data_IF_262312889069
#
_entry.id   IF_262312889069
#
_cell.length_a   1.000
_cell.length_b   1.000
_cell.length_c   1.000
_cell.angle_alpha   90.00
_cell.angle_beta   90.00
_cell.angle_gamma   90.00
#
_symmetry.space_group_name_H-M   'P 1'
#
loop_
_entity.id
_entity.type
_entity.pdbx_description
1 polymer ?
#
# COMPACT_ATOMS: atom_id res chain seq x y z
N UNK A 1 26.25 -40.85 -5.18
CA UNK A 1 26.50 -39.13 -5.20
C UNK A 1 25.43 -38.71 -5.97
N UNK A 2 24.03 -38.72 -5.74
CA UNK A 2 23.06 -38.47 -6.59
C UNK A 2 23.28 -36.68 -6.75
N UNK A 3 23.53 -36.67 -8.09
CA UNK A 3 23.78 -34.72 -8.26
C UNK A 3 21.82 -34.41 -7.57
N UNK A 4 22.04 -33.50 -6.97
CA UNK A 4 20.95 -32.92 -6.63
C UNK A 4 20.49 -32.09 -7.73
N UNK A 5 20.04 -32.01 -8.38
CA UNK A 5 19.38 -30.76 -9.19
C UNK A 5 19.33 -29.61 -8.74
N UNK A 6 19.98 -28.55 -9.34
CA UNK A 6 19.71 -27.63 -8.67
C UNK A 6 17.85 -27.04 -8.84
N UNK A 7 17.85 -26.13 -7.44
CA UNK A 7 16.40 -25.19 -7.47
C UNK A 7 16.44 -24.61 -8.46
N UNK A 8 15.09 -24.09 -9.32
CA UNK A 8 15.00 -23.50 -10.54
C UNK A 8 16.03 -22.41 -10.02
N UNK A 9 15.51 -21.72 -8.60
CA UNK A 9 16.19 -20.23 -8.56
C UNK A 9 17.81 -20.79 -8.60
N UNK A 10 18.47 -21.37 -8.11
CA UNK A 10 20.10 -21.90 -7.81
C UNK A 10 20.25 -21.80 -9.48
N UNK A 11 19.74 -22.27 -10.27
CA UNK A 11 19.96 -22.31 -11.98
C UNK A 11 19.83 -20.96 -12.64
N UNK A 12 19.32 -20.34 -11.79
CA UNK A 12 18.61 -18.57 -13.02
C UNK A 12 19.78 -17.85 -11.77
N UNK A 13 20.54 -18.46 -10.71
CA UNK A 13 21.25 -17.43 -9.97
C UNK A 13 22.81 -18.01 -10.67
N UNK A 14 22.67 -18.75 -11.11
CA UNK A 14 24.42 -19.05 -11.54
C UNK A 14 24.08 -18.84 -13.05
N UNK A 15 23.32 -18.64 -13.80
CA UNK A 15 23.27 -17.92 -15.08
C UNK A 15 22.57 -16.37 -15.32
N UNK A 16 22.95 -15.44 -14.65
CA UNK A 16 22.85 -13.98 -15.46
C UNK A 16 22.28 -13.93 -16.70
N UNK A 17 23.46 -14.52 -17.48
CA UNK A 17 23.48 -14.41 -18.93
C UNK A 17 21.94 -14.57 -19.61
N UNK A 18 21.19 -15.81 -18.97
CA UNK A 18 20.29 -16.34 -18.98
C UNK A 18 19.31 -15.78 -18.53
N UNK A 19 19.20 -14.78 -17.81
CA UNK A 19 18.51 -13.74 -17.00
C UNK A 19 18.41 -12.57 -18.24
N UNK A 20 19.50 -11.83 -18.62
CA UNK A 20 19.37 -10.99 -19.58
C UNK A 20 18.72 -11.18 -20.28
N UNK A 21 18.99 -12.59 -21.39
CA UNK A 21 18.47 -13.01 -22.35
C UNK A 21 16.79 -13.31 -22.49
N UNK A 22 16.38 -13.59 -21.48
CA UNK A 22 15.30 -13.82 -21.17
C UNK A 22 14.40 -12.38 -21.28
N UNK A 23 15.09 -11.52 -20.78
CA UNK A 23 14.72 -9.83 -20.31
C UNK A 23 14.65 -9.68 -21.87
N UNK A 24 15.16 -9.43 -23.05
CA UNK A 24 15.72 -9.22 -24.14
C UNK A 24 14.42 -9.88 -24.52
N UNK A 25 14.57 -10.91 -24.93
CA UNK A 25 13.39 -11.95 -25.65
C UNK A 25 12.03 -11.71 -25.47
N UNK A 26 11.86 -11.17 -24.05
CA UNK A 26 11.13 -11.15 -23.97
C UNK A 26 10.02 -9.28 -24.37
N UNK A 27 11.42 -8.52 -24.24
CA UNK A 27 10.51 -7.22 -24.73
C UNK A 27 10.85 -7.03 -26.34
N UNK A 28 11.07 -7.77 -26.89
CA UNK A 28 11.28 -7.56 -28.23
C UNK A 28 10.22 -8.73 -29.42
N UNK A 29 10.15 -9.86 -28.65
CA UNK A 29 9.22 -10.84 -29.45
C UNK A 29 7.48 -11.14 -28.55
N UNK A 30 7.27 -10.58 -27.04
CA UNK A 30 6.65 -11.03 -26.35
C UNK A 30 5.82 -12.58 -26.58
N UNK A 31 5.35 -12.92 -26.71
CA UNK A 31 4.67 -14.07 -26.37
C UNK A 31 5.38 -15.35 -27.47
N UNK A 32 6.06 -14.90 -27.97
CA UNK A 32 6.95 -15.58 -28.81
C UNK A 32 8.67 -16.19 -28.15
N UNK A 33 8.49 -15.18 -27.00
CA UNK A 33 9.96 -15.25 -26.35
C UNK A 33 10.02 -16.55 -25.91
N UNK A 34 9.41 -17.73 -25.27
CA UNK A 34 9.51 -18.91 -24.83
C UNK A 34 10.00 -19.70 -25.98
N UNK A 35 9.78 -19.56 -27.58
CA UNK A 35 9.78 -20.29 -28.37
C UNK A 35 11.46 -19.55 -29.16
N UNK A 36 12.07 -18.54 -28.71
CA UNK A 36 13.43 -17.89 -28.78
C UNK A 36 14.50 -18.66 -28.18
N UNK A 37 14.30 -18.99 -26.67
CA UNK A 37 15.06 -19.34 -25.64
C UNK A 37 15.42 -20.52 -26.31
N UNK A 38 13.82 -21.51 -26.23
CA UNK A 38 13.95 -22.95 -26.63
C UNK A 38 14.88 -23.04 -28.26
N UNK A 39 15.02 -22.24 -29.27
CA UNK A 39 15.81 -22.50 -30.02
C UNK A 39 17.48 -22.27 -30.00
N UNK A 40 17.81 -21.10 -28.72
CA UNK A 40 18.49 -21.17 -28.14
C UNK A 40 19.16 -21.92 -27.10
N UNK A 41 18.60 -23.08 -26.75
CA UNK A 41 18.96 -24.88 -26.66
C UNK A 41 19.06 -24.24 -25.01
N UNK A 42 17.87 -23.48 -24.12
CA UNK A 42 17.55 -23.55 -23.10
C UNK A 42 16.66 -24.34 -22.56
N UNK A 43 16.54 -25.29 -21.87
CA UNK A 43 15.86 -26.15 -20.68
C UNK A 43 14.80 -25.52 -20.73
N UNK A 44 13.45 -26.14 -21.34
CA UNK A 44 11.74 -25.77 -21.34
C UNK A 44 11.70 -24.98 -19.70
N UNK A 45 12.08 -25.45 -18.60
CA UNK A 45 11.51 -24.91 -17.20
C UNK A 45 12.30 -24.01 -17.04
N UNK A 46 13.49 -23.95 -17.41
CA UNK A 46 14.32 -22.76 -16.47
C UNK A 46 14.41 -21.86 -17.64
N UNK A 47 13.66 -21.98 -18.99
CA UNK A 47 13.35 -20.93 -19.61
C UNK A 47 12.08 -19.98 -19.26
N UNK A 48 11.24 -21.05 -19.11
CA UNK A 48 9.94 -20.51 -18.40
C UNK A 48 10.19 -19.56 -16.89
N UNK A 49 10.55 -19.85 -16.12
CA UNK A 49 11.30 -19.63 -15.14
C UNK A 49 11.83 -18.03 -15.38
N UNK A 50 13.17 -18.16 -16.32
CA UNK A 50 13.82 -16.81 -16.49
C UNK A 50 13.11 -15.74 -17.67
N UNK A 51 11.71 -16.47 -17.74
CA UNK A 51 10.41 -15.31 -18.20
C UNK A 51 9.62 -14.99 -17.58
N UNK A 52 9.12 -16.11 -16.58
CA UNK A 52 8.58 -15.15 -14.91
C UNK A 52 9.42 -14.60 -14.25
N UNK A 53 10.69 -14.63 -13.92
CA UNK A 53 11.27 -13.80 -13.85
C UNK A 53 11.31 -12.04 -14.27
N UNK A 54 11.96 -12.12 -15.45
CA UNK A 54 11.73 -10.76 -16.47
C UNK A 54 10.64 -10.32 -16.32
N UNK A 55 9.33 -10.70 -16.35
CA UNK A 55 7.91 -9.90 -16.28
C UNK A 55 7.86 -9.71 -14.94
N UNK A 56 7.75 -10.27 -13.73
CA UNK A 56 7.79 -10.05 -12.29
C UNK A 56 8.81 -8.76 -12.24
N UNK A 57 10.33 -9.02 -12.25
CA UNK A 57 11.05 -7.41 -12.38
C UNK A 57 10.74 -6.41 -13.17
N UNK A 58 9.73 -6.58 -14.45
CA UNK A 58 9.14 -5.47 -15.25
C UNK A 58 7.79 -4.91 -13.91
N UNK A 59 7.18 -5.67 -13.78
CA UNK A 59 5.97 -5.04 -12.55
C UNK A 59 6.51 -4.93 -11.40
N UNK A 60 7.78 -5.72 -10.93
CA UNK A 60 7.97 -4.57 -9.66
C UNK A 60 8.71 -3.84 -9.38
N UNK A 61 9.17 -3.04 -10.43
CA UNK A 61 9.31 -1.47 -10.77
C UNK A 61 8.48 -0.87 -10.05
N UNK A 62 6.99 -0.66 -9.90
CA UNK A 62 6.18 0.18 -9.58
C UNK A 62 6.28 0.35 -7.56
N UNK A 63 6.89 -0.83 -7.02
CA UNK A 63 7.27 -1.32 -5.96
C UNK A 63 8.99 -0.74 -5.69
N UNK A 64 9.77 -1.36 -6.39
CA UNK A 64 11.12 -1.34 -5.66
C UNK A 64 12.14 -0.15 -6.98
N UNK A 65 11.71 0.33 -7.74
CA UNK A 65 12.07 1.55 -8.77
C UNK A 65 13.42 0.77 -9.56
N UNK A 66 14.31 0.83 -9.55
CA UNK A 66 15.80 0.03 -10.24
C UNK A 66 16.16 -0.89 -9.64
N UNK A 67 15.85 -1.37 -8.63
CA UNK A 67 16.02 -2.36 -7.43
C UNK A 67 15.48 -3.72 -7.79
N UNK A 68 14.73 -3.54 -8.33
CA UNK A 68 13.52 -4.56 -9.33
C UNK A 68 14.83 -5.42 -9.90
N UNK A 69 15.00 -4.97 -10.98
CA UNK A 69 16.59 -5.62 -11.68
C UNK A 69 17.58 -6.45 -11.11
N UNK A 70 17.69 -6.36 -9.36
CA UNK A 70 18.22 -7.37 -9.10
C UNK A 70 18.19 -8.20 -8.07
N UNK A 71 16.68 -8.18 -8.15
CA UNK A 71 15.92 -9.19 -7.11
C UNK A 71 15.46 -10.20 -7.52
N UNK A 72 14.97 -11.28 -7.17
CA UNK A 72 14.49 -12.43 -7.07
C UNK A 72 12.90 -12.20 -6.59
N UNK A 73 11.91 -12.93 -7.43
CA UNK A 73 10.66 -12.66 -6.98
C UNK A 73 9.82 -14.08 -7.45
N UNK A 74 8.64 -14.23 -6.42
CA UNK A 74 7.52 -15.47 -6.74
C UNK A 74 6.97 -14.14 -6.84
N UNK A 75 5.39 -14.68 -7.69
CA UNK A 75 4.22 -13.58 -7.73
C UNK A 75 3.68 -13.52 -6.86
N UNK A 76 3.41 -14.62 -5.65
CA UNK A 76 2.48 -14.54 -4.80
C UNK A 76 3.55 -13.14 -3.63
N UNK A 77 4.60 -13.54 -3.65
CA UNK A 77 6.09 -12.65 -3.20
C UNK A 77 5.80 -11.46 -3.41
N UNK A 78 6.00 -10.86 -4.65
CA UNK A 78 5.53 -10.08 -5.31
C UNK A 78 4.41 -9.22 -5.06
N UNK A 79 3.42 -9.42 -5.08
CA UNK A 79 2.70 -9.05 -4.40
C UNK A 79 1.97 -8.44 -3.30
N UNK A 80 2.37 -9.41 -2.18
CA UNK A 80 2.10 -9.44 -0.85
C UNK A 80 3.75 -8.20 -0.31
N UNK A 81 4.87 -8.05 -1.16
CA UNK A 81 6.28 -7.61 -0.85
C UNK A 81 5.85 -6.03 -0.74
N UNK A 82 6.17 -5.71 0.13
CA UNK A 82 6.45 -3.93 0.60
C UNK A 82 6.66 -2.89 -0.12
N UNK A 83 6.74 -2.08 -0.27
CA UNK A 83 6.86 -0.62 -1.28
C UNK A 83 8.40 -0.37 -0.86
N UNK A 84 9.29 -0.51 -1.73
CA UNK A 84 10.09 0.06 -1.35
C UNK A 84 10.51 1.46 -0.36
N UNK A 85 10.03 2.66 -0.84
CA UNK A 85 9.96 3.85 -0.10
C UNK A 85 9.40 3.38 1.61
N UNK A 86 8.55 2.66 2.20
CA UNK A 86 8.15 2.22 3.05
C UNK A 86 8.73 1.12 4.00
N UNK A 87 9.76 0.30 3.52
CA UNK A 87 10.59 -0.08 3.93
C UNK A 87 11.71 0.34 4.75
N UNK A 88 12.56 1.07 3.70
CA UNK A 88 13.42 2.21 3.82
C UNK A 88 12.65 3.36 5.23
N UNK A 89 12.06 3.95 5.29
CA UNK A 89 11.38 4.54 6.46
C UNK A 89 10.99 3.92 7.60
N UNK A 90 10.42 2.94 7.39
CA UNK A 90 10.18 1.81 8.78
C UNK A 90 11.87 1.69 8.94
N UNK A 91 12.85 0.81 7.99
CA UNK A 91 14.13 0.49 9.11
C UNK A 91 14.94 1.82 9.36
N UNK A 92 15.01 3.50 9.17
CA UNK A 92 15.27 4.18 9.42
C UNK A 92 14.32 4.56 10.89
N UNK A 93 13.42 4.03 11.18
CA UNK A 93 12.71 4.47 12.44
C UNK A 93 13.44 3.20 13.44
N UNK A 94 13.79 2.21 12.85
CA UNK A 94 14.10 0.95 13.96
C UNK A 94 16.02 1.24 14.14
N UNK A 95 16.48 2.06 12.50
CA UNK A 95 18.12 2.45 13.18
C UNK A 95 18.54 3.11 14.31
N UNK A 96 17.30 4.16 13.86
CA UNK A 96 17.55 4.91 15.44
C UNK A 96 17.32 4.75 16.68
N UNK A 97 17.00 3.18 17.00
CA UNK A 97 16.21 2.90 18.33
C UNK A 97 17.15 1.78 18.71
N UNK A 98 18.05 1.14 17.50
CA UNK A 98 19.15 -0.07 17.36
C UNK A 98 20.07 -0.62 16.67
N UNK A 99 20.79 -1.53 17.12
CA UNK A 99 21.80 -1.94 15.96
C UNK A 99 21.49 -3.41 15.20
N UNK A 100 20.19 -4.01 15.76
CA UNK A 100 19.94 -5.19 15.55
C UNK A 100 18.35 -5.59 15.13
N UNK A 101 18.09 -6.27 14.65
CA UNK A 101 16.45 -6.58 14.52
C UNK A 101 16.61 -7.82 13.99
N UNK A 102 15.22 -8.59 14.59
CA UNK A 102 14.31 -9.92 13.82
C UNK A 102 13.32 -9.54 13.43
N UNK A 103 13.87 -9.94 12.11
CA UNK A 103 12.63 -9.72 10.25
C UNK A 103 12.12 -11.52 10.95
N UNK A 104 10.42 -11.49 11.93
CA UNK A 104 9.73 -12.40 11.41
C UNK A 104 8.90 -12.31 10.39
N UNK A 105 8.34 -13.59 9.67
CA UNK A 105 7.62 -13.88 8.21
C UNK A 105 8.19 -12.77 7.48
N UNK A 106 9.73 -12.92 7.08
CA UNK A 106 10.18 -11.94 6.05
C UNK A 106 9.96 -12.29 4.81
N UNK A 107 9.23 -13.17 4.43
CA UNK A 107 8.93 -12.93 2.96
C UNK A 107 10.09 -12.65 2.16
N UNK A 108 9.81 -12.22 0.99
CA UNK A 108 11.02 -11.99 -0.48
C UNK A 108 12.31 -11.40 0.35
N UNK A 109 12.05 -10.80 1.62
CA UNK A 109 13.30 -10.17 2.46
C UNK A 109 12.88 -8.66 2.35
N UNK A 110 12.08 -8.30 2.05
CA UNK A 110 11.67 -6.41 1.48
C UNK A 110 12.25 -5.63 2.65
N UNK A 111 11.87 -6.39 4.09
CA UNK A 111 12.13 -5.51 5.62
C UNK A 111 13.64 -5.88 6.13
N UNK A 112 14.07 -6.97 5.72
CA UNK A 112 15.36 -7.35 6.22
C UNK A 112 16.62 -6.55 5.46
N UNK A 113 16.20 -6.31 3.96
CA UNK A 113 17.24 -5.62 3.02
C UNK A 113 17.01 -4.16 3.36
N UNK A 114 15.99 -3.74 4.19
CA UNK A 114 16.27 -2.39 3.95
C UNK A 114 16.74 -1.80 4.90
N UNK A 115 16.35 -3.03 6.18
CA UNK A 115 17.27 -2.71 7.76
C UNK A 115 18.66 -3.29 7.98
N UNK A 116 18.86 -4.46 6.63
CA UNK A 116 20.56 -3.86 6.22
C UNK A 116 21.17 -3.34 5.70
N UNK A 117 20.30 -2.10 4.74
CA UNK A 117 20.65 -1.14 3.89
C UNK A 117 21.04 0.09 5.12
N UNK A 118 19.85 -0.31 6.18
CA UNK A 118 19.87 1.24 7.41
C UNK A 118 21.23 0.32 8.46
N UNK A 119 22.14 0.07 8.36
CA UNK A 119 22.72 -0.70 9.32
C UNK A 119 22.74 -1.58 10.19
N UNK A 120 21.63 -2.18 11.04
CA UNK A 120 21.20 -2.98 11.22
C UNK A 120 21.73 -4.37 11.16
N UNK A 121 22.49 -5.16 12.17
CA UNK A 121 22.50 -6.39 11.88
C UNK A 121 21.12 -7.44 11.87
N UNK A 122 20.84 -7.85 11.21
CA UNK A 122 19.36 -8.62 10.62
C UNK A 122 19.53 -9.94 10.69
N UNK A 123 18.47 -10.66 11.55
CA UNK A 123 17.86 -11.61 11.02
C UNK A 123 16.62 -12.33 11.19
N UNK A 124 16.55 -12.58 9.60
CA UNK A 124 15.27 -12.73 9.01
C UNK A 124 14.95 -14.30 9.27
N UNK A 125 13.43 -14.48 9.42
CA UNK A 125 12.75 -15.81 9.76
C UNK A 125 11.51 -15.95 8.71
N UNK A 126 11.68 -16.73 8.14
CA UNK A 126 10.43 -17.35 7.47
C UNK A 126 10.32 -19.04 7.86
N UNK A 127 9.43 -19.35 7.87
CA UNK A 127 8.22 -20.65 8.05
C UNK A 127 8.66 -21.68 6.73
N UNK A 128 9.00 -20.94 5.41
CA UNK A 128 8.86 -21.72 4.43
C UNK A 128 10.30 -21.47 3.62
N UNK A 129 10.76 -23.02 3.72
CA UNK A 129 12.05 -23.31 3.16
C UNK A 129 11.98 -22.40 1.67
N UNK A 130 11.64 -22.29 0.85
CA UNK A 130 11.52 -22.08 -0.49
C UNK A 130 11.26 -20.53 -0.84
N UNK A 131 10.78 -19.78 -0.11
CA UNK A 131 10.23 -17.82 0.72
C UNK A 131 11.72 -17.85 1.09
N UNK A 132 12.21 -18.35 2.59
CA UNK A 132 13.88 -18.49 3.12
C UNK A 132 14.70 -18.02 1.83
N UNK A 133 14.98 -19.27 0.79
CA UNK A 133 15.98 -19.50 -0.30
C UNK A 133 15.61 -17.92 -1.16
N UNK A 134 14.56 -17.63 -1.52
CA UNK A 134 14.39 -16.31 -2.08
C UNK A 134 14.87 -14.84 -1.70
N UNK A 135 14.82 -14.60 -0.05
CA UNK A 135 15.30 -14.31 0.91
C UNK A 135 16.80 -14.09 0.81
N UNK A 136 17.39 -15.19 0.68
CA UNK A 136 18.81 -15.32 0.65
C UNK A 136 19.27 -14.82 -0.10
N UNK A 137 18.45 -15.32 -1.90
CA UNK A 137 19.26 -14.71 -2.80
C UNK A 137 19.06 -13.48 -2.78
N UNK A 138 18.25 -12.64 -2.30
CA UNK A 138 18.32 -11.38 -2.69
C UNK A 138 18.81 -10.35 -1.91
N UNK A 139 19.03 -10.71 -0.65
CA UNK A 139 20.36 -10.30 0.26
C UNK A 139 22.01 -10.28 -0.23
N UNK A 140 21.74 -12.09 -0.50
CA UNK A 140 23.45 -11.96 -1.63
C UNK A 140 23.42 -10.35 -2.95
N UNK A 141 22.33 -10.77 -3.73
CA UNK A 141 22.41 -10.11 -5.01
C UNK A 141 22.77 -8.53 -4.65
N UNK A 142 22.18 -8.15 -3.42
CA UNK A 142 22.50 -6.60 -3.18
C UNK A 142 23.71 -6.51 -2.23
N UNK A 143 24.60 -7.64 -1.78
CA UNK A 143 25.45 -7.70 -0.79
C UNK A 143 25.12 -7.57 0.77
N UNK A 144 23.96 -7.77 0.68
CA UNK A 144 23.80 -6.99 2.21
C UNK A 144 23.65 -8.68 3.35
N UNK A 145 24.57 -8.38 4.86
CA UNK A 145 24.68 -9.30 5.72
C UNK A 145 23.28 -9.28 6.35
N UNK A 146 22.65 -9.72 5.70
CA UNK A 146 21.51 -11.02 6.11
C UNK A 146 21.49 -12.24 6.66
N UNK A 147 21.01 -12.32 7.91
CA UNK A 147 21.43 -13.96 8.39
C UNK A 147 19.82 -14.24 8.18
N UNK A 148 19.88 -14.98 6.98
CA UNK A 148 18.07 -15.55 6.98
C UNK A 148 18.18 -17.22 7.40
N UNK A 149 16.86 -17.74 7.93
CA UNK A 149 16.72 -18.72 8.92
C UNK A 149 15.00 -19.65 8.68
N UNK A 150 15.45 -20.80 8.18
CA UNK A 150 14.08 -21.46 8.36
C UNK A 150 13.54 -21.87 9.82
N UNK A 151 12.33 -20.67 10.40
CA UNK A 151 11.96 -20.99 11.77
C UNK A 151 10.72 -20.46 12.41
N UNK A 152 9.90 -21.09 13.03
CA UNK A 152 8.51 -20.29 13.15
C UNK A 152 8.89 -19.00 14.01
N UNK A 153 7.85 -17.96 13.42
CA UNK A 153 7.98 -16.75 14.10
C UNK A 153 7.52 -16.32 15.63
N UNK A 154 6.51 -17.58 16.03
CA UNK A 154 6.18 -17.57 17.52
C UNK A 154 7.05 -18.20 18.32
N UNK A 155 7.94 -19.15 18.06
CA UNK A 155 9.14 -19.50 18.75
C UNK A 155 10.60 -18.83 18.40
N UNK A 156 10.42 -18.03 17.70
CA UNK A 156 11.96 -17.49 17.69
C UNK A 156 12.35 -16.42 18.80
N UNK A 157 13.57 -16.59 19.15
CA UNK A 157 13.87 -15.74 20.09
C UNK A 157 13.69 -13.94 19.37
N UNK A 158 13.80 -13.23 20.33
CA UNK A 158 13.55 -11.60 19.63
C UNK A 158 15.09 -11.16 20.43
N UNK A 159 15.19 -9.94 19.08
CA UNK A 159 16.17 -9.42 19.72
C UNK A 159 15.51 -7.86 20.63
N UNK A 160 16.12 -6.75 20.94
CA UNK A 160 15.62 -5.94 21.79
C UNK A 160 14.80 -5.26 20.55
N UNK A 161 14.72 -5.38 18.66
CA UNK A 161 14.32 -4.61 18.45
C UNK A 161 13.69 -5.75 17.05
N UNK A 162 12.03 -5.81 17.00
CA UNK A 162 11.60 -6.81 16.13
C UNK A 162 10.65 -6.10 15.10
N UNK A 163 10.07 -7.45 14.17
CA UNK A 163 9.56 -6.65 13.58
C UNK A 163 8.49 -8.05 12.88
N UNK A 164 7.40 -7.45 12.14
CA UNK A 164 6.76 -9.37 11.34
C UNK A 164 5.97 -8.46 10.47
N UNK A 165 5.97 -9.41 9.41
CA UNK A 165 4.95 -9.33 8.38
C UNK A 165 4.26 -10.73 7.98
N UNK A 166 3.42 -10.88 9.21
CA UNK A 166 2.09 -11.90 8.91
C UNK A 166 1.43 -12.15 7.63
N UNK A 167 1.55 -13.51 7.03
CA UNK A 167 0.86 -14.02 5.93
C UNK A 167 -0.47 -13.80 5.98
N UNK A 168 -1.53 -12.89 5.33
CA UNK A 168 -2.95 -13.23 5.16
C UNK A 168 -3.52 -14.18 4.03
N UNK A 169 -3.83 -15.04 5.11
CA UNK A 169 -4.67 -16.59 4.75
C UNK A 169 -5.28 -15.68 3.16
N UNK A 170 -5.21 -16.74 1.85
CA UNK A 170 -6.06 -16.60 1.00
C UNK A 170 -6.92 -17.06 0.83
N UNK A 171 -8.69 -16.64 0.63
CA UNK A 171 -10.07 -16.90 1.14
C UNK A 171 -10.80 -16.15 2.12
N UNK A 172 -10.25 -14.97 2.70
CA UNK A 172 -10.89 -14.40 3.66
C UNK A 172 -11.73 -13.43 3.40
N UNK A 173 -12.93 -12.88 3.53
CA UNK A 173 -14.06 -12.26 2.98
C UNK A 173 -13.53 -10.42 3.36
N UNK A 174 -13.75 -9.90 2.44
CA UNK A 174 -13.40 -8.39 2.54
C UNK A 174 -13.14 -7.97 3.94
N UNK A 175 -13.71 -8.50 5.34
CA UNK A 175 -13.62 -7.92 6.53
C UNK A 175 -12.73 -8.48 6.96
N UNK A 176 -12.04 -7.89 7.58
CA UNK A 176 -10.73 -7.66 8.66
C UNK A 176 -10.81 -8.92 9.28
N UNK A 177 -10.05 -9.97 9.48
CA UNK A 177 -10.16 -11.40 10.70
C UNK A 177 -8.43 -11.36 11.13
N UNK A 178 -8.52 -11.03 11.89
CA UNK A 178 -6.82 -11.55 13.02
C UNK A 178 -6.63 -12.89 12.92
N UNK A 179 -7.93 -13.67 13.21
CA UNK A 179 -7.32 -15.30 12.76
C UNK A 179 -7.30 -15.88 11.69
N UNK A 180 -7.52 -14.83 10.39
CA UNK A 180 -6.96 -15.06 9.19
C UNK A 180 -5.76 -14.77 8.47
N UNK A 181 -4.71 -14.23 10.01
CA UNK A 181 -2.99 -14.07 9.65
C UNK A 181 -2.48 -15.64 10.06
N UNK A 182 -1.26 -15.40 9.35
CA UNK A 182 -0.63 -16.50 9.71
C UNK A 182 0.68 -16.12 10.17
N UNK A 183 0.94 -16.13 10.76
CA UNK A 183 0.96 -16.88 12.59
C UNK A 183 -0.42 -15.98 12.49
N UNK A 184 -1.48 -16.27 13.52
CA UNK A 184 -2.77 -15.83 14.28
C UNK A 184 -2.18 -14.25 14.83
N UNK A 185 -2.55 -13.73 14.81
CA UNK A 185 -2.25 -11.89 14.99
C UNK A 185 -2.13 -11.82 16.59
N UNK A 186 -2.71 -12.38 17.61
CA UNK A 186 -2.47 -12.24 19.05
C UNK A 186 -1.62 -12.94 19.26
N UNK A 187 -1.36 -14.44 19.45
CA UNK A 187 -0.09 -14.76 19.52
C UNK A 187 1.29 -13.96 19.18
N UNK A 188 0.95 -13.50 18.21
CA UNK A 188 1.80 -12.51 17.47
C UNK A 188 2.30 -11.72 18.10
N UNK A 189 1.50 -10.61 18.42
CA UNK A 189 1.59 -9.64 19.25
C UNK A 189 2.15 -9.98 20.89
N UNK A 190 1.73 -10.83 21.29
CA UNK A 190 1.96 -11.34 22.63
C UNK A 190 3.34 -11.75 22.55
N UNK A 191 3.86 -12.37 21.53
CA UNK A 191 5.14 -12.77 20.90
C UNK A 191 6.20 -11.58 20.74
N UNK A 192 5.57 -10.13 20.18
CA UNK A 192 6.17 -9.21 20.08
C UNK A 192 6.48 -8.42 21.47
N UNK A 193 5.52 -8.17 22.51
CA UNK A 193 5.44 -7.97 23.09
C UNK A 193 6.74 -7.82 24.35
N UNK A 194 7.43 -9.36 23.88
CA UNK A 194 8.90 -9.33 24.58
C UNK A 194 9.71 -8.56 24.49
N UNK A 195 9.90 -8.09 23.06
CA UNK A 195 10.70 -6.93 22.62
C UNK A 195 10.73 -5.31 23.25
N UNK A 196 11.83 -4.74 23.03
CA UNK A 196 11.98 -3.21 23.78
C UNK A 196 11.09 -2.48 22.64
N UNK A 197 11.17 -2.44 21.33
CA UNK A 197 11.09 -1.91 19.97
C UNK A 197 10.32 -2.53 19.57
N UNK A 198 8.62 -2.40 19.04
CA UNK A 198 8.59 -3.72 17.40
C UNK A 198 7.88 -2.94 16.74
N UNK A 199 7.07 -3.34 15.57
CA UNK A 199 6.43 -3.30 14.91
C UNK A 199 5.88 -4.41 14.10
N UNK A 200 4.73 -4.67 13.68
CA UNK A 200 4.22 -5.60 12.92
C UNK A 200 2.87 -5.07 11.51
N UNK A 201 3.47 -5.16 10.55
CA UNK A 201 2.61 -5.11 9.43
C UNK A 201 1.57 -5.66 9.50
N UNK A 202 0.16 -4.38 8.88
CA UNK A 202 -0.91 -5.55 8.73
C UNK A 202 -1.45 -4.86 7.47
N UNK A 203 -2.83 -5.62 6.87
CA UNK A 203 -3.69 -4.95 5.61
C UNK A 203 -4.27 -3.86 5.90
N UNK A 204 -4.45 -2.81 5.25
CA UNK A 204 -4.93 -1.12 5.58
C UNK A 204 -6.40 -1.09 6.22
N UNK A 205 -7.07 -2.64 5.64
CA UNK A 205 -8.49 -2.52 6.25
C UNK A 205 -8.63 -3.26 7.95
N UNK A 206 -7.80 -3.22 8.73
CA UNK A 206 -7.99 -2.95 10.21
C UNK A 206 -8.43 -2.49 10.79
N UNK A 207 -9.74 -3.23 11.46
CA UNK A 207 -10.48 -2.49 12.88
C UNK A 207 -9.72 -1.38 13.29
N UNK A 208 -10.20 -0.23 14.06
CA UNK A 208 -9.51 -0.03 14.97
C UNK A 208 -9.67 -0.34 16.97
N UNK A 209 -10.90 -1.22 16.63
CA UNK A 209 -10.88 -2.03 17.79
C UNK A 209 -9.88 -3.16 18.05
N UNK A 210 -9.06 -3.08 17.04
CA UNK A 210 -8.22 -4.53 17.43
C UNK A 210 -6.57 -3.63 17.09
N UNK A 211 -6.57 -2.51 17.57
CA UNK A 211 -5.38 -1.49 18.30
C UNK A 211 -5.23 -2.12 19.40
N UNK A 212 -3.75 -2.68 19.93
CA UNK A 212 -3.78 -2.68 21.54
C UNK A 212 -3.61 -1.38 22.07
N UNK A 213 -3.58 -1.46 23.57
CA UNK A 213 -3.75 -0.76 24.62
C UNK A 213 -2.24 -0.10 24.42
N UNK A 214 -1.83 1.49 24.14
CA UNK A 214 -0.59 1.78 24.21
C UNK A 214 0.13 1.68 22.94
N UNK A 215 -0.33 1.09 22.04
CA UNK A 215 -0.08 0.73 20.78
C UNK A 215 0.10 2.11 19.59
N UNK A 216 0.62 2.46 18.89
CA UNK A 216 0.92 3.48 17.88
C UNK A 216 0.31 2.55 16.61
N UNK A 217 -1.26 3.31 16.37
CA UNK A 217 -1.62 2.53 14.94
C UNK A 217 -1.25 3.38 13.42
N UNK A 218 -0.55 3.19 12.75
CA UNK A 218 -0.22 3.93 11.41
C UNK A 218 -0.90 3.48 9.90
N UNK A 219 -1.31 4.11 9.34
CA UNK A 219 -1.43 4.02 8.24
C UNK A 219 -0.91 4.66 7.00
N UNK A 220 0.04 4.06 5.82
CA UNK A 220 0.63 4.11 4.88
C UNK A 220 0.11 4.35 3.44
N UNK A 221 0.11 5.78 3.00
CA UNK A 221 -0.32 5.96 1.38
C UNK A 221 1.05 6.24 0.54
N UNK A 222 0.81 5.39 -0.42
CA UNK A 222 1.62 5.62 -1.05
C UNK A 222 1.21 6.23 -2.78
N UNK A 223 1.46 7.35 -3.14
CA UNK A 223 0.68 8.59 -4.37
C UNK A 223 -0.36 7.81 -4.19
N UNK A 224 -1.46 8.21 -3.27
CA UNK A 224 -3.00 7.98 -3.40
C UNK A 224 -3.08 6.81 -2.93
N UNK A 225 -2.27 5.41 -2.94
CA UNK A 225 -2.86 4.09 -2.65
C UNK A 225 -2.76 3.98 -1.03
N UNK A 226 -3.35 3.48 0.05
CA UNK A 226 -3.19 3.54 1.14
C UNK A 226 -2.42 1.99 0.86
N UNK A 227 -1.43 1.58 1.30
CA UNK A 227 -0.50 0.35 1.24
C UNK A 227 -0.94 -0.48 2.21
N UNK A 228 -0.44 0.11 3.26
CA UNK A 228 -0.57 -1.01 4.73
C UNK A 228 -0.95 -0.33 5.85
N UNK A 229 -0.95 -1.25 7.17
CA UNK A 229 -1.05 -0.57 8.56
C UNK A 229 -0.02 -0.99 8.89
N UNK A 230 0.23 -0.26 10.34
CA UNK A 230 1.75 -0.73 10.95
C UNK A 230 0.78 -0.21 12.81
N UNK A 231 1.38 -1.32 13.66
CA UNK A 231 1.41 -1.11 14.69
C UNK A 231 2.44 -1.40 14.98
N UNK A 232 3.21 -0.32 15.88
CA UNK A 232 4.14 0.28 17.02
C UNK A 232 3.63 -0.24 18.13
N UNK A 233 4.69 -0.62 19.10
CA UNK A 233 4.93 -1.22 20.12
C UNK A 233 5.66 -1.30 20.88
N UNK A 234 5.55 -0.79 22.30
CA UNK A 234 6.36 -0.63 23.41
C UNK A 234 7.62 1.02 23.24
N UNK A 235 8.60 0.82 22.86
CA UNK A 235 9.20 2.37 22.74
C UNK A 235 9.04 2.42 21.24
N UNK A 236 8.65 2.17 20.23
CA UNK A 236 8.19 2.40 19.13
C UNK A 236 6.83 3.21 18.69
N UNK A 237 6.37 3.05 19.88
CA UNK A 237 4.89 4.06 19.68
C UNK A 237 5.02 5.44 20.50
N UNK A 238 4.74 6.05 19.70
CA UNK A 238 4.73 7.69 19.92
C UNK A 238 3.76 8.65 19.92
N UNK A 239 2.38 8.16 19.28
CA UNK A 239 1.48 8.86 18.75
C UNK A 239 0.37 7.56 18.97
N UNK A 240 -1.18 8.11 18.84
CA UNK A 240 -1.72 7.12 19.13
C UNK A 240 -2.49 6.71 17.80
N UNK A 241 -2.50 7.40 16.94
CA UNK A 241 -2.85 7.44 15.27
C UNK A 241 -1.56 8.40 14.62
N UNK A 242 -1.60 7.96 13.18
CA UNK A 242 -0.64 8.53 12.45
C UNK A 242 -1.25 7.93 10.99
N UNK A 243 -1.28 8.80 10.03
CA UNK A 243 -1.80 8.80 8.44
C UNK A 243 -0.19 9.50 8.17
N UNK A 244 0.61 9.02 7.14
CA UNK A 244 1.69 8.56 6.69
C UNK A 244 1.33 8.90 4.84
N UNK A 245 1.93 9.71 3.96
CA UNK A 245 1.76 9.84 2.61
C UNK A 245 2.70 10.22 2.40
N UNK A 246 3.41 9.49 1.37
CA UNK A 246 4.48 9.69 0.35
C UNK A 246 3.79 10.08 -0.73
N UNK A 247 4.38 11.57 -1.40
CA UNK A 247 3.88 12.17 -2.43
C UNK A 247 4.78 12.06 -3.38
N UNK A 248 4.87 11.56 -4.90
CA UNK A 248 5.93 11.83 -5.44
C UNK A 248 7.39 11.65 -4.71
N UNK A 249 7.36 11.02 -3.69
CA UNK A 249 8.72 10.58 -2.85
C UNK A 249 8.90 11.69 -1.53
N UNK A 250 7.95 12.49 -1.50
CA UNK A 250 8.50 13.76 -0.11
C UNK A 250 7.50 12.89 1.10
N UNK A 251 7.60 12.58 2.16
CA UNK A 251 6.51 12.03 3.17
C UNK A 251 6.09 12.84 3.86
N UNK A 252 5.02 13.12 4.38
CA UNK A 252 4.40 13.93 5.30
C UNK A 252 3.65 12.91 6.88
N UNK A 253 3.51 13.34 7.30
CA UNK A 253 2.78 12.94 8.65
C UNK A 253 1.73 13.58 9.08
N UNK A 254 0.49 13.36 9.32
CA UNK A 254 -0.75 13.92 9.90
C UNK A 254 -0.87 12.91 11.70
N UNK A 255 -0.60 13.37 12.50
CA UNK A 255 -0.52 12.87 14.26
C UNK A 255 -2.06 13.02 14.59
N UNK A 256 -2.54 12.22 15.65
CA UNK A 256 -3.54 13.08 16.73
C UNK A 256 -3.99 12.18 17.52
N UNK A 257 -5.59 11.54 17.85
CA UNK A 257 -6.05 10.80 18.92
C UNK A 257 -6.90 9.95 18.08
N UNK A 258 -7.79 10.36 17.37
CA UNK A 258 -8.45 9.82 15.93
C UNK A 258 -9.79 9.17 17.05
N UNK A 259 -10.19 9.82 17.59
CA UNK A 259 -11.40 9.68 18.84
C UNK A 259 -12.48 10.71 18.50
N UNK A 260 -12.10 12.15 18.25
CA UNK A 260 -12.94 13.17 17.61
C UNK A 260 -13.71 13.30 16.46
N UNK A 261 -14.97 13.58 16.30
CA UNK A 261 -15.59 14.02 15.12
C UNK A 261 -15.20 15.11 14.56
N UNK A 262 -15.01 15.12 13.02
CA UNK A 262 -15.35 16.52 12.28
C UNK A 262 -16.45 17.20 13.15
N UNK A 263 -16.43 18.48 13.01
CA UNK A 263 -17.97 19.31 13.21
C UNK A 263 -18.21 19.32 11.71
N UNK A 264 -19.96 19.08 12.04
CA UNK A 264 -20.71 19.60 10.75
C UNK A 264 -21.39 20.63 10.40
N UNK A 265 -21.15 21.32 9.19
CA UNK A 265 -21.42 22.70 8.69
C UNK A 265 -21.83 22.46 6.96
N UNK A 266 -22.49 23.53 6.86
CA UNK A 266 -22.91 23.65 5.67
C UNK A 266 -21.92 23.59 4.17
N UNK A 267 -21.96 23.05 2.67
CA UNK A 267 -20.97 23.30 1.66
C UNK A 267 -20.70 24.25 1.62
N UNK A 268 -19.38 24.57 1.56
CA UNK A 268 -18.46 25.79 1.06
C UNK A 268 -17.90 25.63 0.04
N UNK A 269 -17.20 26.75 -0.18
CA UNK A 269 -16.17 27.06 -1.65
C UNK A 269 -15.57 26.22 -2.24
N UNK A 270 -14.57 25.23 -1.37
CA UNK A 270 -13.71 24.17 -1.47
C UNK A 270 -14.18 23.11 -0.97
N UNK A 271 -14.34 21.95 -2.06
CA UNK A 271 -14.16 20.57 -1.44
C UNK A 271 -13.03 19.77 -1.08
N UNK A 272 -12.72 19.17 -0.07
CA UNK A 272 -11.61 18.38 -0.02
C UNK A 272 -11.55 16.42 -0.05
N UNK A 273 -10.80 15.97 -0.59
CA UNK A 273 -11.39 14.60 -0.44
C UNK A 273 -10.14 14.18 0.35
N UNK A 274 -10.09 14.06 1.43
CA UNK A 274 -9.07 13.24 2.49
C UNK A 274 -8.28 11.98 1.77
N UNK A 275 -6.99 12.03 2.01
CA UNK A 275 -6.13 10.55 1.58
C UNK A 275 -6.77 9.40 2.52
N UNK A 276 -6.76 8.14 1.68
CA UNK A 276 -7.38 7.06 2.22
C UNK A 276 -6.73 6.80 3.44
N UNK A 277 -5.27 7.32 3.69
CA UNK A 277 -4.69 6.92 5.46
C UNK A 277 -4.98 7.69 5.98
N UNK A 278 -5.41 9.09 5.76
CA UNK A 278 -5.90 10.00 7.39
C UNK A 278 -7.23 9.20 7.47
N UNK A 279 -8.19 8.75 6.54
CA UNK A 279 -9.75 8.44 6.58
C UNK A 279 -9.61 7.21 7.09
N UNK A 280 -8.93 6.42 6.86
CA UNK A 280 -8.30 4.39 8.17
C UNK A 280 -7.61 4.77 9.29
N UNK A 281 -6.89 6.11 9.34
CA UNK A 281 -6.05 6.51 10.61
C UNK A 281 -7.72 6.93 11.65
N UNK A 282 -8.50 7.47 11.21
CA UNK A 282 -9.49 8.50 12.14
C UNK A 282 -9.27 9.87 12.06
N UNK A 283 -8.20 10.38 11.44
CA UNK A 283 -7.54 11.63 11.33
C UNK A 283 -8.61 12.73 10.62
N UNK A 284 -9.90 12.57 10.38
CA UNK A 284 -10.62 13.91 9.49
C UNK A 284 -10.74 15.05 10.32
N UNK A 285 -10.92 14.52 11.71
CA UNK A 285 -11.06 16.16 12.51
C UNK A 285 -9.71 16.81 12.28
N UNK A 286 -8.87 15.69 12.79
CA UNK A 286 -7.52 16.89 12.98
C UNK A 286 -6.82 17.13 11.61
N UNK A 287 -7.53 16.82 10.20
CA UNK A 287 -7.50 17.53 9.11
C UNK A 287 -8.00 18.64 9.14
N UNK A 288 -9.27 18.58 9.27
CA UNK A 288 -9.87 19.53 9.21
C UNK A 288 -9.74 20.79 10.07
N UNK A 289 -9.73 20.46 11.42
CA UNK A 289 -8.89 21.81 12.13
C UNK A 289 -7.55 22.46 11.47
N UNK A 290 -6.86 21.82 10.20
CA UNK A 290 -5.48 22.32 9.89
C UNK A 290 -6.05 22.73 8.55
N UNK A 291 -7.37 22.82 8.27
CA UNK A 291 -7.54 23.49 7.47
C UNK A 291 -8.53 24.73 7.20
N UNK A 292 -9.15 25.14 8.79
CA UNK A 292 -10.14 25.25 8.56
C UNK A 292 -11.50 24.83 8.23
N UNK A 293 -11.84 23.50 7.94
CA UNK A 293 -12.72 23.04 7.33
C UNK A 293 -13.59 22.40 8.58
N UNK A 294 -15.15 21.76 8.01
CA UNK A 294 -15.53 20.82 8.68
C UNK A 294 -16.33 19.99 7.59
N UNK A 295 -17.22 18.81 7.66
CA UNK A 295 -17.84 17.74 7.35
C UNK A 295 -19.35 18.31 6.74
N UNK A 296 -19.73 17.78 5.50
CA UNK A 296 -21.43 18.27 5.18
C UNK A 296 -21.99 17.10 5.44
N UNK A 297 -21.94 15.87 6.13
CA UNK A 297 -22.44 14.76 6.91
C UNK A 297 -21.22 13.82 8.19
N UNK A 298 -22.17 13.64 8.94
CA UNK A 298 -21.37 12.44 10.23
C UNK A 298 -20.87 10.90 9.34
N UNK A 299 -21.61 10.87 7.85
CA UNK A 299 -21.01 10.01 7.63
C UNK A 299 -20.09 9.97 6.48
N UNK A 300 -20.06 10.96 6.15
CA UNK A 300 -18.70 10.98 4.69
C UNK A 300 -17.65 12.34 4.74
N UNK A 301 -16.34 11.88 5.06
CA UNK A 301 -14.91 12.21 5.51
C UNK A 301 -14.69 13.08 4.30
N UNK A 302 -15.60 14.06 3.05
CA UNK A 302 -15.04 15.22 2.48
C UNK A 302 -15.36 16.28 3.33
N UNK A 303 -14.24 17.43 3.14
CA UNK A 303 -14.24 18.32 3.91
C UNK A 303 -14.25 19.44 3.12
N UNK A 304 -15.35 20.74 3.68
CA UNK A 304 -15.43 21.68 3.11
C UNK A 304 -14.45 23.20 4.26
N UNK A 305 -14.46 24.29 2.85
CA UNK A 305 -13.35 25.06 3.65
C UNK A 305 -13.94 25.87 2.84
N UNK A 306 -13.71 27.49 3.15
CA UNK A 306 -14.16 28.72 2.61
C UNK A 306 -12.71 28.91 1.94
N UNK A 307 -11.83 28.68 1.89
CA UNK A 307 -10.29 29.47 1.39
C UNK A 307 -9.66 28.20 1.44
N UNK A 308 -8.94 27.70 0.00
CA UNK A 308 -8.35 27.25 -0.23
C UNK A 308 -6.84 27.47 0.18
N UNK A 309 -6.77 26.13 1.06
CA UNK A 309 -5.48 25.78 1.66
C UNK A 309 -4.75 24.81 1.40
N UNK A 310 -3.13 24.77 0.72
CA UNK A 310 -2.51 23.47 0.32
C UNK A 310 -2.70 22.43 1.20
N UNK A 311 -2.32 21.87 0.87
CA UNK A 311 -2.36 20.15 1.65
C UNK A 311 -1.90 19.42 1.24
N UNK A 312 -0.61 18.50 1.93
CA UNK A 312 -0.69 16.63 0.90
C UNK A 312 -1.57 15.57 1.29
N UNK A 313 -2.04 16.27 2.70
CA UNK A 313 -3.22 14.97 3.34
C UNK A 313 -4.68 14.94 2.28
N UNK A 314 -4.82 16.11 1.40
CA UNK A 314 -6.06 15.92 0.17
C UNK A 314 -6.18 16.50 -1.01
N UNK A 315 -6.84 16.06 -1.91
CA UNK A 315 -7.31 16.98 -3.06
C UNK A 315 -8.32 17.49 -2.83
N UNK A 316 -8.05 19.10 -3.26
CA UNK A 316 -9.23 19.99 -2.97
C UNK A 316 -9.83 20.12 -4.64
N UNK A 317 -10.82 20.56 -4.56
CA UNK A 317 -12.11 21.18 -5.60
C UNK A 317 -12.48 22.19 -5.26
N UNK A 318 -12.54 23.56 -6.35
CA UNK A 318 -13.33 24.22 -6.09
C UNK A 318 -14.92 23.86 -6.59
N UNK A 319 -15.46 23.93 -5.74
CA UNK A 319 -17.03 24.26 -6.34
C UNK A 319 -17.33 25.31 -6.82
N UNK A 320 -18.46 24.96 -7.89
CA UNK A 320 -19.07 25.42 -8.39
C UNK A 320 -20.46 25.87 -8.74
N UNK A 321 -21.03 24.72 -8.29
CA UNK A 321 -22.51 24.61 -7.99
C UNK A 321 -22.95 23.57 -7.53
N UNK A 322 -24.13 23.41 -6.78
CA UNK A 322 -24.51 22.47 -5.80
C UNK A 322 -25.59 21.80 -6.92
N UNK A 323 -26.19 20.65 -6.44
CA UNK A 323 -27.39 20.50 -7.39
C UNK A 323 -27.73 18.94 -6.74
N UNK A 324 -29.25 18.75 -6.96
CA UNK A 324 -30.16 17.25 -6.51
C UNK A 324 -29.47 16.24 -7.19
N UNK A 325 -28.89 15.29 -6.84
CA UNK A 325 -28.58 14.12 -7.27
C UNK A 325 -29.66 13.33 -8.10
N UNK A 326 -29.91 13.70 -9.19
CA UNK A 326 -31.14 13.42 -10.09
C UNK A 326 -31.14 13.59 -11.39
N UNK A 327 -30.91 12.28 -12.12
CA UNK A 327 -29.96 12.28 -13.62
C UNK A 327 -30.88 13.16 -14.42
N UNK A 328 -32.09 13.33 -14.70
CA UNK A 328 -32.62 14.57 -15.76
C UNK A 328 -32.56 15.73 -15.18
N UNK A 329 -32.19 16.13 -13.78
CA UNK A 329 -31.73 17.61 -13.75
C UNK A 329 -30.50 17.53 -13.92
N UNK A 330 -29.59 16.91 -14.18
CA UNK A 330 -27.99 16.85 -14.24
C UNK A 330 -28.19 16.64 -15.33
N UNK A 331 -28.80 16.00 -16.15
CA UNK A 331 -28.80 15.99 -18.09
C UNK A 331 -29.04 17.56 -18.19
N UNK A 332 -29.25 17.77 -18.26
CA UNK A 332 -30.03 19.29 -18.29
C UNK A 332 -28.98 20.20 -18.28
N UNK A 333 -28.87 20.79 -16.97
CA UNK A 333 -27.60 21.08 -16.26
C UNK A 333 -25.79 21.15 -17.03
N UNK A 334 -25.92 19.86 -17.52
CA UNK A 334 -24.31 19.39 -18.03
C UNK A 334 -24.77 19.81 -19.54
N UNK A 335 -26.15 19.73 -19.83
CA UNK A 335 -25.93 20.13 -21.39
C UNK A 335 -25.90 21.64 -21.52
N UNK A 336 -26.54 22.48 -20.86
CA UNK A 336 -26.64 23.98 -20.79
C UNK A 336 -25.01 24.50 -20.82
N UNK A 337 -24.07 23.91 -20.21
CA UNK A 337 -23.26 24.21 -19.65
C UNK A 337 -22.07 23.53 -20.66
N UNK A 338 -22.39 22.46 -22.16
CA UNK A 338 -21.65 22.17 -23.16
C UNK A 338 -20.75 21.03 -22.50
N UNK A 339 -21.22 20.27 -21.31
CA UNK A 339 -19.88 19.42 -20.69
C UNK A 339 -20.29 18.03 -21.64
N UNK A 340 -18.92 17.55 -22.68
CA UNK A 340 -19.40 16.30 -23.09
C UNK A 340 -18.18 15.49 -22.90
N UNK A 341 -17.39 15.70 -21.49
CA UNK A 341 -16.32 14.65 -20.58
C UNK A 341 -16.49 15.07 -19.51
N UNK A 342 -16.92 13.67 -18.37
CA UNK A 342 -17.23 14.11 -17.18
C UNK A 342 -16.32 12.92 -16.10
N UNK A 343 -16.00 13.25 -15.19
CA UNK A 343 -15.06 12.75 -14.04
C UNK A 343 -16.43 12.66 -13.39
N UNK A 344 -16.73 10.89 -12.81
CA UNK A 344 -18.04 11.62 -11.65
C UNK A 344 -17.14 10.18 -10.30
N UNK A 345 -16.87 11.22 -9.59
CA UNK A 345 -16.70 10.72 -8.12
C UNK A 345 -17.94 10.62 -7.22
N UNK A 346 -17.62 9.29 -6.69
CA UNK A 346 -18.84 9.04 -5.44
C UNK A 346 -18.64 8.94 -3.95
N UNK A 347 -19.18 9.10 -3.19
CA UNK A 347 -18.98 8.68 -1.66
C UNK A 347 -20.39 8.76 -1.33
N UNK A 348 -20.79 7.81 -0.38
CA UNK A 348 -22.26 7.59 0.36
C UNK A 348 -23.03 7.25 -0.46
N UNK A 349 -23.53 7.42 -2.03
CA UNK A 349 -24.75 7.50 -2.46
C UNK A 349 -25.23 6.29 -3.35
N UNK A 350 -24.14 5.13 -2.99
CA UNK A 350 -24.58 4.12 -3.93
C UNK A 350 -24.41 3.71 -5.27
N UNK A 351 -24.47 4.69 -5.72
CA UNK A 351 -24.60 5.10 -7.43
C UNK A 351 -23.36 4.57 -8.08
N UNK A 352 -23.42 3.95 -9.40
CA UNK A 352 -22.47 3.38 -10.53
C UNK A 352 -22.31 4.76 -10.82
N UNK A 353 -20.74 5.13 -11.20
CA UNK A 353 -20.39 5.90 -11.86
C UNK A 353 -20.77 5.89 -13.42
N UNK A 354 -20.33 4.57 -13.96
CA UNK A 354 -20.27 4.11 -15.05
C UNK A 354 -21.67 4.28 -15.34
N UNK A 355 -22.79 3.36 -15.07
CA UNK A 355 -24.18 3.88 -15.42
C UNK A 355 -24.63 5.30 -15.27
N UNK A 356 -24.59 6.59 -14.47
CA UNK A 356 -24.82 7.62 -14.48
C UNK A 356 -24.19 8.15 -15.74
N UNK A 357 -22.88 7.61 -16.01
CA UNK A 357 -22.44 8.70 -17.07
C UNK A 357 -22.97 8.39 -18.40
N UNK A 358 -23.40 6.75 -18.61
CA UNK A 358 -24.34 6.36 -19.68
C UNK A 358 -25.85 7.11 -19.94
N UNK A 359 -26.29 7.24 -18.72
CA UNK A 359 -27.61 7.94 -18.48
C UNK A 359 -27.31 9.19 -18.73
N UNK A 360 -26.64 10.05 -18.61
CA UNK A 360 -26.75 11.81 -18.73
C UNK A 360 -26.31 12.09 -20.36
N UNK A 361 -26.16 10.99 -21.38
CA UNK A 361 -25.60 11.29 -22.40
C UNK A 361 -25.18 12.26 -23.22
N UNK A 362 -23.77 12.67 -22.47
CA UNK A 362 -23.02 13.67 -22.22
C UNK A 362 -22.34 14.46 -23.73
N UNK A 363 -23.01 15.31 -24.38
CA UNK A 363 -22.29 16.17 -25.71
C UNK A 363 -22.08 17.23 -25.09
N UNK A 364 -20.51 17.58 -25.77
CA UNK A 364 -20.20 18.97 -25.96
C UNK A 364 -18.60 19.20 -26.02
N UNK A 365 -17.72 20.20 -26.13
CA UNK A 365 -16.02 20.52 -25.80
C UNK A 365 -15.65 20.61 -24.64
N UNK A 366 -16.64 20.37 -23.89
CA UNK A 366 -15.70 20.88 -22.07
C UNK A 366 -16.02 19.69 -21.46
N UNK A 367 -15.09 19.58 -20.36
CA UNK A 367 -14.75 18.88 -19.16
C UNK A 367 -15.61 19.27 -17.79
N UNK A 368 -15.77 18.80 -16.81
CA UNK A 368 -15.82 18.66 -15.61
C UNK A 368 -15.57 17.85 -14.73
N UNK A 369 -15.29 17.95 -13.18
CA UNK A 369 -15.79 16.83 -12.27
C UNK A 369 -17.13 16.85 -11.50
N UNK A 370 -17.94 15.90 -11.46
CA UNK A 370 -18.66 15.70 -10.82
C UNK A 370 -18.71 15.10 -9.62
N UNK A 371 -18.89 15.46 -8.31
CA UNK A 371 -18.90 14.58 -7.53
C UNK A 371 -20.40 14.29 -6.07
N UNK A 372 -20.54 13.10 -6.47
CA UNK A 372 -21.63 12.48 -6.41
C UNK A 372 -21.52 11.92 -4.55
N UNK A 373 -22.28 12.83 -3.70
CA UNK A 373 -22.24 12.99 -2.12
C UNK A 373 -23.50 13.14 -1.18
N UNK A 374 -23.30 13.02 -0.01
CA UNK A 374 -24.66 13.46 1.08
C UNK A 374 -24.01 14.58 1.60
N UNK A 375 -25.12 15.43 1.71
CA UNK A 375 -25.18 16.45 2.35
C UNK A 375 -26.26 16.53 3.93
N UNK A 376 -25.71 16.20 4.96
CA UNK A 376 -27.03 15.79 5.84
C UNK A 376 -27.19 14.28 5.16
N UNK A 377 -28.36 14.26 5.35
CA UNK A 377 -29.54 12.90 4.71
C UNK A 377 -29.43 12.94 3.45
N UNK A 378 -28.75 14.08 2.64
CA UNK A 378 -29.60 14.15 1.33
C UNK A 378 -28.37 13.79 0.64
N UNK A 379 -28.65 12.99 -0.72
CA UNK A 379 -28.17 12.99 -2.11
C UNK A 379 -28.35 14.32 -2.70
N UNK A 380 -26.64 14.67 -3.17
CA UNK A 380 -26.20 16.02 -3.34
C UNK A 380 -24.79 15.67 -4.57
N UNK A 381 -24.95 16.40 -5.80
CA UNK A 381 -23.86 16.36 -6.98
C UNK A 381 -23.74 17.73 -6.99
N UNK A 382 -22.42 17.95 -6.99
CA UNK A 382 -21.26 18.53 -6.75
C UNK A 382 -20.81 18.99 -8.44
N UNK A 383 -20.39 20.17 -9.34
CA UNK A 383 -20.05 20.62 -10.14
C UNK A 383 -18.75 21.09 -9.27
N UNK A 384 -17.31 20.50 -9.99
CA UNK A 384 -16.40 21.25 -9.54
C UNK A 384 -15.36 21.45 -10.56
N UNK A 385 -14.55 22.21 -10.19
CA UNK A 385 -13.16 22.13 -11.31
C UNK A 385 -12.03 21.78 -10.34
N UNK A 386 -10.76 20.94 -10.53
CA UNK A 386 -9.55 21.06 -9.97
C UNK A 386 -9.26 22.70 -9.38
N UNK A 387 -8.98 22.49 -8.46
CA UNK A 387 -8.43 23.88 -7.26
C UNK A 387 -6.98 24.24 -7.74
#
# INVERSE_FOLDING_TARGET
MDAVEPSLLEALRADPGLQSAAAEALSREGDRAPLALRKAGVDPALAAAALTLADLRRSARAKFGDLADRLYFTRAGLEQATRWPVAVRRAARFAAAGDRVTDLCCGLGTEALAFAEAGLAVEAVDMDPATAAYASANAEALGLPVEVRVGNALTTPLSPTAFADPARRSGGTRNFNPADYSPPLDPLLSHLGGARFAAVKLGPGIGHDWIPEGAEAEWVSVDRDVVEACLWLGEAAQVSRRASVCKAGTWHELTGTGDRLAEVGPVADYLYEPDGAVIRAGLVAELADSLDAHTASERIAYLYGDDLRETPFARAWKIEEVWPLHPKKLKALLAERGIGRLTIKQRGTGIDPAALRKQLKLKGPYEATLIATRIGEAHAALLCNEA
#
